data_IF_958986856822
#
_entry.id   IF_958986856822
#
_cell.length_a   1.000
_cell.length_b   1.000
_cell.length_c   1.000
_cell.angle_alpha   90.00
_cell.angle_beta   90.00
_cell.angle_gamma   90.00
#
_symmetry.space_group_name_H-M   'P 1'
#
loop_
_entity.id
_entity.type
_entity.pdbx_description
1 polymer ?
#
# COMPACT_ATOMS: atom_id res chain seq x y z
N UNK A 1 44.11 42.05 3.59
CA UNK A 1 42.88 41.71 3.23
C UNK A 1 42.50 41.01 4.15
N UNK A 2 41.45 41.82 5.59
CA UNK A 2 40.64 40.97 6.52
C UNK A 2 39.61 40.18 6.24
N UNK A 3 38.89 39.20 6.23
CA UNK A 3 38.08 38.89 6.78
C UNK A 3 38.10 37.32 7.24
N UNK A 4 37.66 37.22 8.93
CA UNK A 4 37.73 35.91 9.80
C UNK A 4 36.34 36.09 10.16
N UNK A 5 35.09 35.04 9.75
CA UNK A 5 34.59 34.99 9.51
C UNK A 5 33.75 33.67 10.68
N UNK A 6 33.96 34.10 12.01
CA UNK A 6 33.70 33.03 13.16
C UNK A 6 33.06 33.39 14.14
N UNK A 7 32.16 34.17 14.43
CA UNK A 7 31.51 34.93 15.51
C UNK A 7 29.45 34.98 15.30
N UNK A 8 28.75 34.00 15.31
CA UNK A 8 27.36 34.12 15.51
C UNK A 8 26.99 33.17 16.08
N UNK A 9 27.13 32.85 17.29
CA UNK A 9 26.74 31.73 18.66
C UNK A 9 26.18 32.20 19.62
N UNK A 10 25.53 33.47 19.30
CA UNK A 10 25.07 34.40 20.33
C UNK A 10 24.00 33.70 21.42
N UNK A 11 24.21 33.29 22.29
CA UNK A 11 22.82 33.31 23.45
C UNK A 11 22.72 32.13 23.23
N UNK A 12 22.38 30.96 23.49
CA UNK A 12 21.06 30.17 24.02
C UNK A 12 21.43 29.81 25.47
N UNK A 13 21.13 30.34 26.89
CA UNK A 13 20.51 30.21 27.76
C UNK A 13 20.15 28.81 27.54
N UNK A 14 20.46 28.00 28.36
CA UNK A 14 19.29 26.27 28.49
C UNK A 14 19.36 26.57 30.00
N UNK A 15 18.18 27.41 30.16
CA UNK A 15 17.52 27.06 30.99
C UNK A 15 17.23 25.93 31.69
N UNK A 16 17.50 25.16 32.74
CA UNK A 16 16.82 23.89 33.30
C UNK A 16 15.60 24.31 33.55
N UNK A 17 14.31 23.83 33.26
CA UNK A 17 13.41 24.11 33.55
C UNK A 17 13.09 22.94 34.99
N UNK A 18 13.43 22.97 35.91
CA UNK A 18 13.18 22.56 36.91
C UNK A 18 11.65 22.49 37.93
N UNK A 19 11.32 21.57 36.89
CA UNK A 19 9.73 21.40 37.43
C UNK A 19 9.39 20.71 38.78
N UNK A 20 9.16 21.67 39.70
CA UNK A 20 8.99 20.40 41.00
C UNK A 20 8.37 19.48 41.48
N UNK A 21 8.40 18.30 41.68
CA UNK A 21 7.64 17.04 41.45
C UNK A 21 6.58 16.75 42.40
N UNK A 22 6.29 17.94 43.52
CA UNK A 22 5.17 17.88 43.54
C UNK A 22 3.74 18.69 43.97
N UNK A 23 2.52 17.99 43.70
CA UNK A 23 1.19 18.58 43.37
C UNK A 23 0.65 18.17 41.81
N UNK A 24 0.22 17.39 41.53
CA UNK A 24 -0.95 17.59 40.79
C UNK A 24 -0.98 15.66 39.91
N UNK A 25 -0.62 14.94 41.67
CA UNK A 25 -1.25 13.36 41.08
C UNK A 25 -2.84 12.96 40.85
N UNK A 26 -3.32 13.84 40.85
CA UNK A 26 -5.12 14.04 40.76
C UNK A 26 -5.99 14.29 39.49
N UNK A 27 -5.28 13.45 38.31
CA UNK A 27 -6.27 13.44 36.99
C UNK A 27 -5.89 12.56 36.23
N UNK A 28 -4.59 11.11 36.61
CA UNK A 28 -4.85 10.78 35.41
C UNK A 28 -5.58 9.53 35.42
N UNK A 29 -6.61 9.12 35.41
CA UNK A 29 -7.44 8.15 34.54
C UNK A 29 -6.95 8.02 32.98
N UNK A 30 -5.76 7.89 32.62
CA UNK A 30 -5.76 7.67 31.12
C UNK A 30 -6.09 6.28 31.16
N UNK A 31 -7.44 5.71 30.98
CA UNK A 31 -7.68 4.52 30.29
C UNK A 31 -6.64 4.66 28.74
N UNK A 32 -5.75 4.29 28.49
CA UNK A 32 -4.74 4.32 27.30
C UNK A 32 -5.52 2.64 26.94
N UNK A 33 -6.86 2.74 26.65
CA UNK A 33 -7.31 2.10 25.49
C UNK A 33 -6.81 2.62 24.66
N UNK A 34 -5.80 1.83 23.94
CA UNK A 34 -5.13 1.49 22.54
C UNK A 34 -6.40 1.35 21.47
N UNK A 35 -6.66 2.93 21.02
CA UNK A 35 -8.07 3.06 20.11
C UNK A 35 -7.76 2.03 19.26
N UNK A 36 -8.58 1.24 19.16
CA UNK A 36 -8.25 0.01 18.25
C UNK A 36 -8.86 0.90 16.64
N UNK A 37 -8.37 0.54 15.58
CA UNK A 37 -8.37 1.12 14.78
C UNK A 37 -8.73 0.40 13.80
N UNK A 38 -9.83 -0.03 13.60
CA UNK A 38 -10.91 -0.94 12.87
C UNK A 38 -11.06 -0.85 11.26
N UNK A 39 -9.85 -1.39 10.87
CA UNK A 39 -10.38 -1.58 9.26
C UNK A 39 -11.38 -1.74 8.88
N UNK A 40 -12.27 -1.27 7.84
CA UNK A 40 -13.18 -2.15 7.34
C UNK A 40 -13.08 -2.76 6.00
N UNK A 41 -13.33 -3.65 5.61
CA UNK A 41 -13.04 -3.79 3.97
C UNK A 41 -14.56 -4.99 3.56
N UNK A 42 -15.13 -4.41 1.98
CA UNK A 42 -15.85 -5.01 1.69
C UNK A 42 -14.79 -6.06 0.66
N UNK A 43 -15.31 -7.02 0.46
CA UNK A 43 -14.23 -7.63 -0.62
C UNK A 43 -14.49 -8.24 -1.63
N UNK A 44 -16.03 -7.65 -1.74
CA UNK A 44 -16.76 -7.74 -3.02
C UNK A 44 -16.54 -6.60 -3.85
N UNK A 45 -16.32 -5.02 -2.92
CA UNK A 45 -16.05 -4.13 -3.82
C UNK A 45 -14.41 -4.50 -4.09
N UNK A 46 -13.33 -4.86 -3.11
CA UNK A 46 -11.68 -4.69 -3.61
C UNK A 46 -12.16 -5.71 -4.80
N UNK A 47 -12.66 -6.77 -4.97
CA UNK A 47 -12.67 -7.52 -5.97
C UNK A 47 -13.54 -7.32 -7.22
N UNK A 48 -14.58 -6.25 -7.55
CA UNK A 48 -14.86 -5.42 -8.30
C UNK A 48 -13.78 -4.15 -8.74
N UNK A 49 -12.81 -3.80 -8.27
CA UNK A 49 -11.90 -2.87 -8.18
C UNK A 49 -11.04 -3.55 -8.56
N UNK A 50 -10.29 -4.76 -8.41
CA UNK A 50 -9.23 -5.11 -9.33
C UNK A 50 -9.60 -5.97 -10.82
N UNK A 51 -11.52 -5.82 -10.64
CA UNK A 51 -11.75 -5.84 -12.10
C UNK A 51 -11.72 -4.70 -13.21
N UNK A 52 -11.96 -3.90 -12.58
CA UNK A 52 -12.01 -2.38 -13.07
C UNK A 52 -9.95 -2.31 -13.36
N UNK A 53 -9.42 -2.68 -12.82
CA UNK A 53 -8.11 -2.20 -13.19
C UNK A 53 -7.74 -3.40 -13.93
N UNK A 54 -8.08 -4.42 -14.30
CA UNK A 54 -7.30 -5.22 -15.59
C UNK A 54 -8.33 -4.64 -16.65
N UNK A 55 -9.82 -4.44 -16.43
CA UNK A 55 -10.19 -3.40 -17.98
C UNK A 55 -9.22 -2.42 -17.89
N UNK A 56 -8.94 -1.03 -17.06
CA UNK A 56 -7.64 -0.34 -17.79
C UNK A 56 -6.72 -0.58 -18.21
N UNK A 57 -5.98 -1.60 -17.67
CA UNK A 57 -5.02 -2.24 -18.24
C UNK A 57 -5.02 -2.67 -19.61
N UNK A 58 -6.14 -3.61 -19.65
CA UNK A 58 -6.68 -3.70 -21.13
C UNK A 58 -6.68 -2.72 -22.20
N UNK A 59 -6.96 -2.14 -21.72
CA UNK A 59 -7.22 -0.81 -22.54
C UNK A 59 -5.83 0.04 -22.70
N UNK A 60 -5.14 0.15 -22.24
CA UNK A 60 -3.75 0.78 -21.71
C UNK A 60 -2.72 -0.23 -22.86
N UNK A 61 -2.90 -1.64 -22.78
CA UNK A 61 -2.39 -2.84 -23.48
C UNK A 61 -2.78 -2.06 -25.05
N UNK A 62 -3.97 -1.78 -25.44
CA UNK A 62 -3.98 -1.72 -26.72
C UNK A 62 -3.69 -0.60 -27.14
N UNK A 63 -3.87 0.69 -26.35
CA UNK A 63 -3.02 2.00 -26.59
C UNK A 63 -1.46 1.53 -27.24
N UNK A 64 -1.23 0.81 -26.20
CA UNK A 64 0.42 1.37 -26.27
C UNK A 64 0.68 0.25 -27.89
N UNK A 65 -0.27 -0.83 -28.21
CA UNK A 65 -0.16 -1.50 -29.17
C UNK A 65 -0.27 -0.75 -30.32
N UNK A 66 -1.11 0.47 -30.66
CA UNK A 66 -1.42 1.59 -31.52
C UNK A 66 0.13 2.17 -31.88
N UNK A 67 -0.03 2.78 -30.46
CA UNK A 67 1.46 3.61 -30.45
C UNK A 67 3.22 2.93 -30.97
N UNK A 68 2.69 1.94 -30.99
CA UNK A 68 4.26 1.10 -31.26
C UNK A 68 4.84 1.35 -32.80
N UNK A 69 4.02 1.06 -33.53
CA UNK A 69 3.78 1.57 -34.81
C UNK A 69 4.78 2.99 -35.39
N UNK A 70 3.79 4.12 -34.77
CA UNK A 70 3.80 5.59 -35.14
C UNK A 70 5.24 5.75 -34.41
N UNK A 71 5.41 5.40 -33.35
CA UNK A 71 6.68 5.84 -32.65
C UNK A 71 7.71 5.35 -32.54
N UNK A 72 7.89 3.49 -33.09
CA UNK A 72 9.09 2.88 -33.72
C UNK A 72 9.44 3.22 -34.91
N UNK A 73 8.71 3.37 -35.85
CA UNK A 73 9.28 3.48 -37.06
C UNK A 73 9.30 4.88 -37.59
N UNK A 74 9.76 6.06 -36.97
CA UNK A 74 9.99 7.47 -37.21
C UNK A 74 10.88 7.58 -38.51
N UNK A 75 10.12 8.14 -39.47
CA UNK A 75 11.15 8.56 -40.52
C UNK A 75 11.84 10.01 -40.70
N UNK A 76 13.00 10.56 -41.30
CA UNK A 76 13.57 11.63 -41.32
C UNK A 76 12.73 12.33 -42.27
N UNK A 77 12.60 14.02 -41.58
CA UNK A 77 12.41 14.43 -41.97
C UNK A 77 13.14 15.10 -43.55
N UNK A 78 14.18 14.80 -43.29
CA UNK A 78 14.62 15.35 -44.44
C UNK A 78 15.83 14.42 -44.89
N UNK A 79 16.83 14.46 -45.76
CA UNK A 79 18.04 13.61 -46.22
C UNK A 79 19.58 13.54 -45.90
N UNK A 80 19.36 14.88 -44.70
CA UNK A 80 20.67 15.36 -43.69
C UNK A 80 20.51 14.71 -42.98
N UNK A 81 21.84 14.11 -41.40
CA UNK A 81 22.56 13.33 -40.96
C UNK A 81 21.69 13.77 -39.71
N UNK A 82 20.98 15.02 -39.60
CA UNK A 82 20.83 15.65 -37.99
C UNK A 82 19.07 15.13 -38.01
N UNK A 83 18.34 15.67 -39.22
CA UNK A 83 17.00 14.57 -39.90
C UNK A 83 16.52 13.32 -39.00
N UNK A 84 18.25 12.26 -39.77
CA UNK A 84 18.32 11.20 -39.80
C UNK A 84 18.50 10.95 -38.32
N UNK A 85 19.30 11.26 -37.71
CA UNK A 85 19.84 11.40 -35.97
C UNK A 85 18.41 11.08 -35.14
N UNK A 86 17.71 12.63 -35.71
CA UNK A 86 16.48 13.07 -35.06
C UNK A 86 15.79 11.62 -34.69
N UNK A 87 15.40 11.13 -36.22
CA UNK A 87 14.52 10.25 -36.15
C UNK A 87 14.78 8.92 -35.58
N UNK A 88 16.11 8.26 -35.53
CA UNK A 88 16.82 7.42 -34.56
C UNK A 88 16.60 7.30 -33.48
N UNK A 89 17.03 8.86 -32.62
CA UNK A 89 16.33 8.92 -31.29
C UNK A 89 14.94 8.80 -30.64
N UNK A 90 13.83 9.09 -31.86
CA UNK A 90 12.69 9.17 -31.34
C UNK A 90 12.31 7.67 -31.66
N UNK A 91 12.83 6.67 -32.49
CA UNK A 91 12.93 5.43 -32.96
C UNK A 91 12.96 4.56 -31.54
N UNK A 92 14.50 4.90 -31.52
CA UNK A 92 14.78 4.30 -30.09
C UNK A 92 14.45 4.51 -28.82
N UNK A 93 13.77 5.68 -28.11
CA UNK A 93 12.77 5.64 -27.29
C UNK A 93 11.66 5.27 -27.39
N UNK A 94 10.73 5.33 -28.79
CA UNK A 94 9.64 4.38 -28.80
C UNK A 94 9.78 2.86 -28.71
N UNK A 95 10.96 2.31 -29.29
CA UNK A 95 11.14 0.87 -28.20
C UNK A 95 11.29 1.25 -26.89
N UNK A 96 11.64 1.58 -26.02
CA UNK A 96 12.46 1.36 -25.25
C UNK A 96 10.89 1.80 -23.85
N UNK A 97 10.39 2.74 -24.82
CA UNK A 97 8.40 2.72 -23.89
C UNK A 97 8.03 1.78 -24.03
N UNK A 98 8.35 0.73 -25.10
CA UNK A 98 7.58 -0.32 -24.94
C UNK A 98 8.13 -1.39 -24.21
N UNK A 99 9.31 -1.43 -24.14
CA UNK A 99 9.82 -2.16 -23.21
C UNK A 99 9.36 -2.03 -21.71
N UNK A 100 8.98 -1.21 -21.57
CA UNK A 100 8.61 -0.21 -20.09
C UNK A 100 6.89 -0.68 -19.96
N UNK A 101 6.45 -0.63 -21.02
CA UNK A 101 4.93 -1.18 -21.17
C UNK A 101 4.64 -2.09 -20.81
N UNK A 102 5.71 -3.02 -21.49
CA UNK A 102 5.55 -4.45 -20.79
C UNK A 102 6.05 -4.75 -19.51
N UNK A 103 7.22 -4.49 -19.24
CA UNK A 103 7.56 -4.34 -17.30
C UNK A 103 6.01 -4.24 -16.60
N UNK A 104 5.43 -3.21 -17.06
CA UNK A 104 4.45 -2.10 -16.21
C UNK A 104 3.34 -3.37 -15.79
N UNK A 105 2.94 -3.94 -17.39
CA UNK A 105 2.13 -5.27 -17.61
C UNK A 105 2.48 -6.43 -16.18
N UNK A 106 3.60 -7.06 -16.24
CA UNK A 106 3.84 -8.46 -15.38
C UNK A 106 3.58 -7.62 -13.71
N UNK A 107 4.29 -6.68 -13.76
CA UNK A 107 3.48 -5.79 -12.77
C UNK A 107 1.94 -5.85 -12.13
N UNK A 108 1.57 -5.40 -13.02
CA UNK A 108 0.35 -4.75 -12.76
C UNK A 108 -0.81 -6.42 -12.89
N UNK A 109 -0.31 -7.38 -13.60
CA UNK A 109 -0.82 -8.82 -13.26
C UNK A 109 -1.02 -9.40 -11.97
N UNK A 110 0.10 -9.39 -11.54
CA UNK A 110 1.07 -9.56 -10.29
C UNK A 110 0.37 -8.87 -8.76
N UNK A 111 -0.21 -7.44 -8.87
CA UNK A 111 -0.77 -6.48 -8.47
C UNK A 111 -1.94 -6.65 -8.25
N UNK A 112 -2.58 -6.94 -9.54
CA UNK A 112 -3.94 -7.11 -9.15
C UNK A 112 -4.55 -9.24 -8.79
N UNK A 113 -3.88 -9.73 -9.21
CA UNK A 113 -4.02 -10.70 -8.47
C UNK A 113 -3.38 -10.89 -6.70
N UNK A 114 -2.54 -10.06 -6.30
CA UNK A 114 -2.34 -9.26 -4.89
C UNK A 114 -3.90 -9.70 -4.51
N UNK A 115 -4.21 -7.93 -5.13
CA UNK A 115 -5.08 -7.51 -4.49
C UNK A 115 -6.37 -8.98 -4.61
N UNK A 116 -7.11 -9.40 -5.18
CA UNK A 116 -7.53 -10.61 -5.41
C UNK A 116 -7.11 -11.57 -4.16
N UNK A 117 -6.28 -12.30 -4.25
CA UNK A 117 -5.78 -13.17 -2.87
C UNK A 117 -5.94 -12.13 -1.49
N UNK A 118 -5.62 -10.69 -1.42
CA UNK A 118 -5.77 -10.28 -0.25
C UNK A 118 -7.75 -10.22 0.37
N UNK A 119 -8.45 -10.15 -0.70
CA UNK A 119 -10.06 -9.88 -1.01
C UNK A 119 -10.16 -11.35 -0.26
N UNK A 120 -9.98 -12.49 -0.67
CA UNK A 120 -10.31 -13.84 -0.55
C UNK A 120 -9.36 -13.58 1.14
N UNK A 121 -8.57 -13.71 1.62
CA UNK A 121 -8.05 -13.98 2.68
C UNK A 121 -8.90 -12.96 4.03
N UNK A 122 -9.49 -11.70 3.18
CA UNK A 122 -10.20 -10.84 4.79
C UNK A 122 -11.85 -12.09 4.49
N UNK A 123 -12.55 -12.78 3.49
CA UNK A 123 -13.59 -13.43 3.44
C UNK A 123 -13.36 -14.07 4.21
N UNK A 124 -12.04 -15.24 4.54
CA UNK A 124 -11.77 -16.39 4.77
C UNK A 124 -12.07 -16.17 6.28
N UNK A 125 -11.31 -14.87 6.61
CA UNK A 125 -11.00 -14.51 8.35
C UNK A 125 -12.29 -14.49 8.73
N UNK A 126 -13.19 -13.45 8.16
CA UNK A 126 -14.39 -12.83 8.13
C UNK A 126 -15.50 -14.28 8.46
N UNK A 127 -15.40 -15.23 8.23
CA UNK A 127 -15.82 -16.66 7.75
C UNK A 127 -15.65 -17.33 9.00
N UNK A 128 -14.43 -17.52 9.28
CA UNK A 128 -13.96 -18.63 10.32
C UNK A 128 -14.40 -17.82 11.82
N UNK A 129 -13.94 -16.36 12.19
CA UNK A 129 -14.36 -15.56 12.86
C UNK A 129 -16.24 -15.82 13.16
N UNK A 130 -17.01 -15.88 12.59
CA UNK A 130 -18.39 -15.85 12.11
C UNK A 130 -18.53 -17.63 12.92
N UNK A 131 -17.93 -18.35 12.42
CA UNK A 131 -18.10 -19.58 12.92
C UNK A 131 -17.64 -19.93 14.24
N UNK A 132 -16.47 -19.61 15.01
CA UNK A 132 -16.33 -19.53 15.91
C UNK A 132 -17.06 -18.97 16.80
N UNK A 133 -17.83 -17.49 16.69
CA UNK A 133 -18.88 -17.29 17.15
C UNK A 133 -19.94 -17.94 17.58
N UNK A 134 -20.46 -18.57 16.04
CA UNK A 134 -21.51 -19.49 16.36
C UNK A 134 -21.78 -20.86 17.24
N UNK A 135 -20.37 -21.42 17.35
CA UNK A 135 -19.37 -22.33 17.98
C UNK A 135 -19.77 -22.40 19.52
N UNK A 136 -19.23 -20.67 19.89
CA UNK A 136 -19.06 -20.35 21.36
C UNK A 136 -20.68 -19.77 21.74
N UNK A 137 -21.70 -19.82 20.46
CA UNK A 137 -22.91 -19.19 21.38
C UNK A 137 -23.94 -20.73 21.66
N UNK A 138 -23.50 -21.44 20.78
CA UNK A 138 -24.05 -22.95 21.25
C UNK A 138 -23.50 -23.56 22.29
N UNK A 139 -22.17 -23.23 22.40
CA UNK A 139 -21.83 -23.98 23.76
C UNK A 139 -21.44 -23.34 24.94
N UNK A 140 -22.28 -22.00 24.75
CA UNK A 140 -22.29 -21.66 26.02
C UNK A 140 -23.58 -21.96 27.00
N UNK A 141 -24.53 -22.21 26.98
CA UNK A 141 -25.40 -23.12 27.66
C UNK A 141 -24.67 -24.00 28.94
N UNK A 142 -24.11 -25.28 27.73
CA UNK A 142 -23.61 -26.52 28.14
C UNK A 142 -21.83 -25.83 29.04
N UNK A 143 -21.94 -24.76 28.67
CA UNK A 143 -20.51 -23.93 29.73
C UNK A 143 -21.55 -22.93 30.76
N UNK A 144 -22.43 -22.90 30.82
CA UNK A 144 -23.12 -22.27 32.04
C UNK A 144 -23.44 -23.62 32.78
N UNK A 145 -24.00 -24.21 32.19
CA UNK A 145 -24.62 -26.04 33.13
C UNK A 145 -23.71 -26.43 33.71
N UNK A 146 -22.33 -26.88 33.06
CA UNK A 146 -21.23 -27.48 33.50
C UNK A 146 -20.34 -26.71 34.08
N UNK A 147 -20.39 -25.05 34.64
CA UNK A 147 -20.11 -23.95 35.77
C UNK A 147 -18.28 -24.06 35.72
N UNK A 148 -17.20 -25.22 34.89
CA UNK A 148 -16.04 -25.79 35.62
C UNK A 148 -15.47 -26.11 34.14
N UNK A 149 -14.22 -25.74 33.96
CA UNK A 149 -13.20 -25.77 32.46
C UNK A 149 -12.86 -27.69 32.50
N UNK A 150 -13.64 -28.36 31.91
CA UNK A 150 -12.70 -29.63 31.25
C UNK A 150 -13.59 -29.62 30.39
N UNK A 151 -12.67 -30.56 29.05
CA UNK A 151 -11.69 -31.48 29.03
C UNK A 151 -10.72 -31.11 27.97
N UNK A 152 -8.93 -31.04 28.16
CA UNK A 152 -7.92 -31.24 27.79
C UNK A 152 -8.18 -32.95 27.63
N UNK A 153 -8.80 -33.19 25.98
CA UNK A 153 -8.38 -34.35 25.26
C UNK A 153 -6.67 -34.33 25.66
N UNK A 154 -5.88 -34.75 26.46
CA UNK A 154 -4.74 -35.75 25.89
C UNK A 154 -4.20 -37.13 25.47
N UNK A 155 -3.50 -36.94 24.69
CA UNK A 155 -3.15 -38.57 23.85
C UNK A 155 -4.51 -39.00 23.25
#
# INVERSE_FOLDING_TARGET
>A
MTANANLARKDRHFTTINVPRSSLDNNRSESRGTSMQFLSVIPEQVESAAQDLAGIRSALSASYAAAAGPTTAVVSAAEDEVSTAIASIFGAYGRQCQVLSAQASAFHDEFVNLLKTGATAYRNTEFANAQSNVLNAVNAPARSLLGHPRLSTAS
#
